data_IF_204133713248
#
_entry.id   IF_204133713248
#
_cell.length_a   1.000
_cell.length_b   1.000
_cell.length_c   1.000
_cell.angle_alpha   90.00
_cell.angle_beta   90.00
_cell.angle_gamma   90.00
#
_symmetry.space_group_name_H-M   'P 1'
#
loop_
_entity.id
_entity.type
_entity.pdbx_description
1 polymer ?
#
# COMPACT_ATOMS: atom_id res chain seq x y z
N UNK A 1 -28.71 -5.69 -7.49
CA UNK A 1 -27.37 -5.56 -8.52
C UNK A 1 -26.62 -6.46 -8.14
N UNK A 2 -25.77 -7.20 -8.83
CA UNK A 2 -24.57 -7.89 -8.11
C UNK A 2 -23.55 -7.03 -8.06
N UNK A 3 -22.58 -7.09 -6.01
CA UNK A 3 -22.02 -6.23 -5.85
C UNK A 3 -20.74 -6.61 -6.84
N UNK A 4 -20.26 -5.56 -7.48
CA UNK A 4 -19.38 -5.67 -8.77
C UNK A 4 -18.12 -5.88 -7.38
N UNK A 5 -17.29 -7.29 -8.58
CA UNK A 5 -16.36 -8.28 -7.51
C UNK A 5 -15.08 -7.29 -7.35
N UNK A 6 -14.75 -7.30 -5.85
CA UNK A 6 -13.69 -6.41 -5.47
C UNK A 6 -12.28 -6.84 -6.21
N UNK A 7 -11.79 -5.80 -6.70
CA UNK A 7 -10.85 -6.01 -7.65
C UNK A 7 -9.50 -6.04 -7.02
N UNK A 8 -9.39 -5.49 -6.01
CA UNK A 8 -8.50 -5.68 -5.40
C UNK A 8 -8.14 -7.08 -4.34
N UNK A 9 -6.69 -6.79 -4.37
CA UNK A 9 -5.77 -8.32 -4.13
C UNK A 9 -5.05 -8.20 -2.49
N UNK A 10 -5.26 -9.03 -1.31
CA UNK A 10 -4.80 -8.76 -0.40
C UNK A 10 -3.14 -8.40 -0.57
N UNK A 11 -2.62 -7.82 -0.12
CA UNK A 11 -1.48 -6.78 0.31
C UNK A 11 -0.24 -8.10 0.49
N UNK A 12 0.73 -7.95 -0.20
CA UNK A 12 1.82 -9.45 0.58
C UNK A 12 2.65 -9.05 1.23
N UNK A 13 2.13 -7.69 1.98
CA UNK A 13 2.88 -7.52 3.38
C UNK A 13 2.07 -8.16 4.85
N UNK A 14 0.91 -8.59 4.47
CA UNK A 14 0.03 -9.01 5.47
C UNK A 14 0.56 -10.22 6.06
N UNK A 15 1.59 -11.17 5.08
CA UNK A 15 2.21 -12.48 5.83
C UNK A 15 2.93 -11.66 6.33
N UNK A 16 3.91 -11.04 6.46
CA UNK A 16 4.95 -10.63 7.33
C UNK A 16 4.82 -10.46 9.00
N UNK A 17 3.28 -9.50 8.52
CA UNK A 17 2.83 -8.81 9.93
C UNK A 17 2.54 -10.01 10.24
N UNK A 18 1.76 -11.29 9.58
CA UNK A 18 0.88 -12.13 10.46
C UNK A 18 2.22 -13.25 10.95
N UNK A 19 3.35 -13.47 10.03
CA UNK A 19 4.32 -14.19 11.12
C UNK A 19 5.09 -13.48 12.14
N UNK A 20 5.40 -12.24 12.16
CA UNK A 20 5.42 -11.39 13.26
C UNK A 20 4.45 -11.18 14.67
N UNK A 21 3.04 -11.49 14.15
CA UNK A 21 2.04 -12.11 15.25
C UNK A 21 2.57 -13.25 15.82
N UNK A 22 2.71 -14.09 14.86
CA UNK A 22 2.68 -15.66 15.28
C UNK A 22 4.06 -16.01 16.35
N UNK A 23 5.20 -15.09 15.90
CA UNK A 23 6.53 -14.97 16.98
C UNK A 23 6.56 -14.31 18.12
N UNK A 24 5.51 -13.56 18.37
CA UNK A 24 5.79 -12.69 19.54
C UNK A 24 5.46 -13.67 20.96
N UNK A 25 4.93 -14.79 20.99
CA UNK A 25 5.02 -15.19 22.37
C UNK A 25 6.41 -16.00 22.51
N UNK A 26 7.29 -16.33 21.15
CA UNK A 26 8.89 -16.33 21.73
C UNK A 26 10.12 -15.64 22.10
N UNK A 27 9.33 -14.07 20.94
CA UNK A 27 10.07 -13.51 21.25
C UNK A 27 10.05 -12.16 22.56
N UNK A 28 8.69 -12.53 22.65
CA UNK A 28 8.21 -11.27 24.07
C UNK A 28 7.95 -11.87 25.25
N UNK A 29 7.47 -12.95 25.40
CA UNK A 29 6.94 -13.91 26.45
C UNK A 29 5.08 -13.89 26.31
N UNK A 30 4.83 -12.88 25.56
CA UNK A 30 3.46 -12.92 25.62
C UNK A 30 2.67 -13.23 24.13
N UNK A 31 1.64 -13.79 23.83
CA UNK A 31 1.00 -13.60 22.47
C UNK A 31 -0.19 -12.06 22.20
N UNK A 32 -0.25 -11.70 21.11
CA UNK A 32 -1.30 -10.65 21.18
C UNK A 32 -1.98 -10.69 21.77
N UNK A 33 -3.17 -11.44 22.44
CA UNK A 33 -4.42 -11.15 22.86
C UNK A 33 -3.85 -10.95 24.39
N UNK A 34 -2.57 -11.28 24.43
CA UNK A 34 -2.06 -11.13 26.40
C UNK A 34 -1.43 -10.01 25.95
N UNK A 35 -0.81 -9.01 25.33
CA UNK A 35 -0.68 -7.85 24.72
C UNK A 35 -1.94 -7.09 25.24
N UNK A 36 -2.79 -7.41 24.14
CA UNK A 36 -3.76 -6.33 24.31
C UNK A 36 -4.50 -6.59 25.92
N UNK A 37 -4.84 -7.39 26.32
CA UNK A 37 -5.49 -7.42 27.62
C UNK A 37 -4.60 -6.71 28.42
N UNK A 38 -3.32 -6.72 28.09
CA UNK A 38 -2.65 -6.41 29.39
C UNK A 38 -2.33 -4.20 29.28
N UNK A 39 -2.25 -3.78 28.15
CA UNK A 39 -2.89 -2.67 27.79
C UNK A 39 -3.84 -2.59 28.12
N UNK A 40 -5.19 -3.00 28.11
CA UNK A 40 -6.44 -2.82 28.06
C UNK A 40 -6.52 -2.46 29.97
N UNK A 41 -5.93 -3.47 30.91
CA UNK A 41 -5.92 -3.24 32.10
C UNK A 41 -4.92 -2.51 32.89
N UNK A 42 -3.91 -2.26 32.13
CA UNK A 42 -2.83 -1.23 33.03
C UNK A 42 -2.12 -0.57 32.22
N UNK A 43 -2.32 -0.32 31.03
CA UNK A 43 -1.35 0.51 30.17
C UNK A 43 -2.21 1.55 29.98
N UNK A 44 -1.07 3.15 29.74
CA UNK A 44 -1.70 4.21 29.60
C UNK A 44 -3.15 4.30 28.41
N UNK A 45 -3.88 5.16 28.45
CA UNK A 45 -5.36 5.71 27.37
C UNK A 45 -4.69 5.96 26.47
N UNK A 46 -3.34 7.35 26.62
CA UNK A 46 -2.93 7.93 25.42
C UNK A 46 -2.38 7.36 24.34
N UNK A 47 -2.10 7.24 23.14
CA UNK A 47 -1.42 6.47 22.02
C UNK A 47 0.51 6.12 22.64
N UNK A 48 0.57 7.62 22.63
CA UNK A 48 2.17 8.01 22.37
C UNK A 48 2.92 7.50 23.97
N UNK A 49 1.84 7.59 25.22
CA UNK A 49 2.32 7.17 26.36
C UNK A 49 2.18 5.72 26.68
N UNK A 50 0.91 4.82 25.82
CA UNK A 50 1.54 3.32 25.82
C UNK A 50 2.27 2.64 25.29
N UNK A 51 3.21 3.49 24.10
CA UNK A 51 4.57 3.58 23.18
C UNK A 51 5.52 2.91 24.12
N UNK A 52 5.48 4.04 24.84
CA UNK A 52 6.67 4.50 25.72
C UNK A 52 6.56 3.67 26.97
N UNK A 53 5.54 3.37 27.58
CA UNK A 53 5.26 2.37 29.03
C UNK A 53 5.44 0.93 28.30
N UNK A 54 5.25 0.57 27.02
CA UNK A 54 5.59 -0.76 26.31
C UNK A 54 7.05 -1.29 26.33
N UNK A 55 7.46 0.25 25.90
CA UNK A 55 9.45 0.10 25.85
C UNK A 55 10.24 -0.02 27.30
N UNK A 56 9.21 0.99 27.79
CA UNK A 56 10.01 0.83 29.03
C UNK A 56 9.93 -0.07 30.35
N UNK A 57 8.78 -0.22 30.38
CA UNK A 57 8.09 -1.51 31.50
C UNK A 57 8.48 -3.00 31.24
N UNK A 58 8.36 -3.34 29.92
CA UNK A 58 8.39 -4.27 29.14
C UNK A 58 9.56 -5.01 28.40
N UNK A 59 10.73 -3.28 28.36
CA UNK A 59 11.63 -3.84 27.14
C UNK A 59 11.28 -4.22 25.69
N UNK A 60 9.93 -3.71 24.95
CA UNK A 60 9.53 -4.26 23.65
C UNK A 60 10.50 -3.21 22.62
N UNK A 61 10.53 -3.44 21.66
CA UNK A 61 11.58 -2.50 20.48
C UNK A 61 10.15 -1.49 19.74
N UNK A 62 10.60 -0.42 19.35
CA UNK A 62 10.04 0.78 18.67
C UNK A 62 8.64 -0.13 18.03
N UNK A 63 9.21 -0.93 16.90
CA UNK A 63 7.58 -1.64 16.42
C UNK A 63 6.83 -2.00 17.10
N UNK A 64 7.49 -3.22 17.71
CA UNK A 64 6.54 -3.83 18.48
C UNK A 64 5.80 -2.73 19.26
N UNK A 65 6.01 -2.61 20.17
CA UNK A 65 5.15 -0.90 20.62
C UNK A 65 4.53 -0.54 20.24
N UNK A 66 4.74 0.45 18.87
CA UNK A 66 4.00 0.97 18.19
C UNK A 66 2.90 -0.06 17.72
N UNK A 67 3.13 -0.84 17.14
CA UNK A 67 1.94 -1.81 16.58
C UNK A 67 0.80 -2.31 17.62
N UNK A 68 1.17 -2.88 18.91
CA UNK A 68 0.75 -3.39 19.97
C UNK A 68 -0.09 -2.14 20.39
N UNK A 69 0.13 -0.79 20.75
CA UNK A 69 -0.59 0.36 21.25
C UNK A 69 -1.55 1.06 19.96
N UNK A 70 -1.48 0.35 18.77
CA UNK A 70 -2.61 0.90 17.48
C UNK A 70 -3.47 -0.32 17.79
N UNK A 71 -2.68 -1.84 18.12
CA UNK A 71 -3.84 -2.43 17.80
C UNK A 71 -5.10 -2.36 19.57
N UNK A 72 -4.40 -2.06 20.11
CA UNK A 72 -5.01 -1.96 21.84
C UNK A 72 -5.62 -0.81 21.67
N UNK A 73 -5.75 0.63 20.53
CA UNK A 73 -6.32 1.93 20.24
C UNK A 73 -7.49 1.26 19.12
N UNK A 74 -7.72 0.07 18.91
CA UNK A 74 -8.16 -0.85 17.70
C UNK A 74 -8.25 0.18 16.40
N UNK A 75 -6.94 -0.40 15.84
CA UNK A 75 -6.13 0.05 14.79
C UNK A 75 -5.31 -0.87 13.55
N UNK A 76 -5.13 -0.71 12.65
CA UNK A 76 -4.50 -1.85 12.23
C UNK A 76 -4.58 -3.51 12.24
N UNK A 77 -6.04 -3.26 12.14
CA UNK A 77 -6.46 -4.75 11.92
C UNK A 77 -6.25 -4.83 10.42
N UNK A 78 -5.76 -3.96 9.22
CA UNK A 78 -6.47 -4.87 8.10
C UNK A 78 -4.95 -4.92 8.11
N UNK A 79 -3.52 -4.67 8.75
CA UNK A 79 -2.51 -5.27 8.21
C UNK A 79 -1.89 -6.84 8.80
N UNK A 80 -3.21 -7.46 9.41
CA UNK A 80 -2.75 -8.49 9.94
C UNK A 80 -4.12 -9.56 9.19
N UNK A 81 -4.92 -8.92 8.85
CA UNK A 81 -6.29 -9.66 8.32
C UNK A 81 -6.91 -9.73 7.34
N UNK A 82 -7.01 -10.59 6.42
CA UNK A 82 -7.08 -9.90 4.57
C UNK A 82 -8.33 -9.63 4.35
N UNK A 83 -9.38 -9.86 5.40
CA UNK A 83 -10.76 -9.20 5.25
C UNK A 83 -10.84 -7.73 5.59
N UNK A 84 -10.45 -7.75 6.76
CA UNK A 84 -10.11 -6.30 7.60
C UNK A 84 -9.36 -5.48 6.17
N UNK A 85 -8.46 -6.21 5.43
CA UNK A 85 -6.81 -5.39 4.27
C UNK A 85 -8.52 -5.18 3.10
N UNK A 86 -9.17 -6.00 2.50
CA UNK A 86 -9.74 -6.20 1.20
C UNK A 86 -11.20 -5.50 1.34
N UNK A 87 -11.56 -4.68 2.74
CA UNK A 87 -12.83 -3.71 3.34
C UNK A 87 -11.69 -2.71 3.41
N UNK A 88 -10.84 -2.42 4.05
CA UNK A 88 -9.90 -1.22 4.14
C UNK A 88 -9.50 -0.42 2.63
N UNK A 89 -8.90 -1.75 1.66
CA UNK A 89 -8.63 -1.23 0.29
C UNK A 89 -9.40 -0.61 -0.32
N UNK A 90 -10.94 -0.79 -0.19
CA UNK A 90 -12.14 -0.21 -0.93
C UNK A 90 -11.81 1.61 -0.45
N UNK A 91 -12.31 1.62 1.02
CA UNK A 91 -12.04 2.69 1.24
C UNK A 91 -11.14 3.81 1.33
N UNK A 92 -9.36 2.96 0.82
CA UNK A 92 -8.68 4.21 0.85
C UNK A 92 -8.67 4.40 -0.49
N UNK A 93 -9.26 3.67 -1.12
CA UNK A 93 -9.27 4.27 -3.24
C UNK A 93 -10.56 5.23 -2.57
N UNK A 94 -11.60 5.14 -2.26
CA UNK A 94 -12.50 5.96 -2.05
C UNK A 94 -12.19 7.57 -0.98
N UNK A 95 -11.62 7.25 0.07
CA UNK A 95 -10.98 8.34 0.50
C UNK A 95 -9.60 9.14 -0.56
N UNK A 96 -8.82 8.27 -1.00
CA UNK A 96 -8.01 9.05 -2.24
C UNK A 96 -8.93 10.01 -3.25
N UNK A 97 -9.80 9.31 -3.91
CA UNK A 97 -10.83 9.86 -4.93
C UNK A 97 -11.72 11.18 -4.38
N UNK A 98 -12.04 11.46 -3.09
CA UNK A 98 -12.87 12.11 -2.41
C UNK A 98 -12.35 13.55 -2.95
N UNK A 99 -13.80 14.25 -2.38
CA UNK A 99 -13.51 15.64 -2.52
C UNK A 99 -13.28 16.32 -4.16
N UNK A 100 -12.32 17.47 -4.36
CA UNK A 100 -11.44 18.13 -5.45
C UNK A 100 -10.54 16.69 -6.40
N UNK A 101 -10.70 15.83 -5.64
CA UNK A 101 -10.20 14.40 -6.40
C UNK A 101 -11.04 13.86 -7.29
N UNK A 102 -12.56 14.01 -6.71
CA UNK A 102 -13.65 12.94 -7.35
C UNK A 102 -13.20 12.32 -9.19
N UNK A 103 -12.67 14.34 -9.86
CA UNK A 103 -12.40 14.04 -11.18
C UNK A 103 -11.70 13.38 -11.66
N UNK A 104 -10.99 12.89 -10.96
CA UNK A 104 -9.92 11.59 -11.43
C UNK A 104 -10.04 10.44 -11.53
N UNK A 105 -11.03 10.28 -10.78
CA UNK A 105 -11.38 8.41 -10.63
C UNK A 105 -11.78 7.58 -12.02
N UNK A 106 -12.35 8.18 -13.21
CA UNK A 106 -12.74 7.86 -14.19
C UNK A 106 -10.95 7.21 -14.95
N UNK A 107 -10.14 8.26 -14.58
CA UNK A 107 -8.62 8.29 -14.68
C UNK A 107 -8.00 6.65 -14.20
N UNK A 108 -8.14 6.79 -13.02
CA UNK A 108 -7.52 6.02 -12.07
C UNK A 108 -8.46 4.64 -12.69
N UNK A 109 -9.43 4.60 -12.55
CA UNK A 109 -10.19 3.54 -13.08
C UNK A 109 -9.80 2.60 -14.02
N UNK A 110 -9.79 3.80 -15.09
CA UNK A 110 -8.39 3.22 -16.80
C UNK A 110 -6.97 2.94 -16.36
N UNK A 111 -6.47 3.33 -15.59
CA UNK A 111 -4.97 2.75 -15.35
C UNK A 111 -4.91 1.49 -15.09
N UNK A 112 -6.33 1.30 -13.60
CA UNK A 112 -6.32 0.02 -12.93
C UNK A 112 -6.68 -0.69 -13.92
N UNK A 113 -7.89 -0.71 -14.35
CA UNK A 113 -8.64 -1.84 -15.74
C UNK A 113 -6.72 -2.57 -17.12
N UNK A 114 -6.24 -1.17 -17.27
CA UNK A 114 -4.84 -1.93 -17.79
C UNK A 114 -3.76 -2.55 -16.75
N UNK A 115 -3.31 -1.78 -15.64
CA UNK A 115 -2.54 -2.60 -14.96
C UNK A 115 -3.23 -4.13 -14.93
N UNK A 116 -4.15 -4.37 -14.37
CA UNK A 116 -4.99 -5.76 -14.34
C UNK A 116 -4.85 -6.70 -15.03
N UNK A 117 -4.58 -6.31 -16.65
CA UNK A 117 -4.69 -6.49 -17.81
C UNK A 117 -3.39 -6.96 -18.56
N UNK A 118 -2.18 -6.16 -17.77
CA UNK A 118 -1.20 -6.66 -18.39
C UNK A 118 -0.85 -8.18 -18.20
N UNK A 119 -1.11 -8.55 -17.17
CA UNK A 119 -0.89 -9.85 -16.91
C UNK A 119 -1.83 -10.49 -15.83
N UNK A 120 -1.74 -11.77 -15.99
CA UNK A 120 -3.03 -12.48 -14.81
C UNK A 120 -2.65 -12.91 -13.90
N UNK A 121 -1.25 -12.14 -13.38
CA UNK A 121 -0.66 -12.89 -12.10
C UNK A 121 -0.50 -11.34 -11.29
N UNK A 122 -1.05 -10.32 -12.02
CA UNK A 122 -1.02 -8.64 -11.13
C UNK A 122 -2.05 -8.98 -10.27
N UNK A 123 -0.88 -8.35 -9.20
CA UNK A 123 -2.47 -7.87 -7.91
C UNK A 123 -2.34 -6.37 -8.08
N UNK A 124 -3.50 -5.95 -7.86
CA UNK A 124 -3.61 -4.34 -6.94
C UNK A 124 -3.89 -4.50 -5.81
N UNK A 125 -3.04 -3.54 -5.22
CA UNK A 125 -3.27 -3.83 -3.23
C UNK A 125 -2.97 -2.38 -2.81
N UNK A 126 -4.32 -1.59 -3.06
CA UNK A 126 -4.29 -0.09 -2.45
C UNK A 126 -3.66 0.20 -0.88
N UNK A 127 -3.34 1.16 -0.52
CA UNK A 127 -2.76 1.78 0.50
C UNK A 127 -3.15 3.04 0.44
N UNK A 128 -3.21 3.67 2.02
CA UNK A 128 -3.72 5.09 2.02
C UNK A 128 -3.47 6.14 0.67
N UNK A 129 -2.13 6.11 -0.18
CA UNK A 129 -2.19 6.94 -0.44
C UNK A 129 -1.87 6.58 -1.99
N UNK A 130 -1.95 5.21 -2.57
CA UNK A 130 -0.94 4.89 -3.31
C UNK A 130 -2.01 3.54 -3.95
N UNK A 131 -1.70 3.33 -5.04
CA UNK A 131 -2.24 2.06 -5.10
C UNK A 131 -1.43 1.36 -6.25
N UNK A 132 -0.80 0.82 -5.68
CA UNK A 132 0.76 -0.15 -5.98
C UNK A 132 -0.04 -1.33 -6.96
N UNK A 133 0.50 -1.59 -7.76
CA UNK A 133 0.55 -2.86 -8.58
C UNK A 133 1.65 -4.01 -8.99
N UNK A 134 1.77 -5.56 -8.42
CA UNK A 134 2.32 -6.06 -7.81
C UNK A 134 2.22 -7.45 -9.08
N UNK A 135 3.68 -7.84 -9.36
CA UNK A 135 3.82 -9.52 -10.00
C UNK A 135 4.44 -10.00 -9.05
N UNK A 136 5.44 -10.39 -8.79
CA UNK A 136 7.06 -10.73 -7.98
C UNK A 136 6.66 -9.49 -6.62
N UNK A 137 7.03 -8.37 -7.30
CA UNK A 137 7.12 -7.28 -6.42
C UNK A 137 6.35 -6.30 -7.26
N UNK A 138 6.57 -4.92 -6.76
CA UNK A 138 6.00 -3.59 -7.28
C UNK A 138 6.22 -3.38 -8.50
N UNK A 139 5.60 -3.40 -9.40
CA UNK A 139 6.62 -3.05 -10.36
C UNK A 139 5.51 -1.71 -11.57
N UNK A 140 4.25 -1.67 -10.81
CA UNK A 140 3.54 0.07 -11.06
C UNK A 140 2.97 0.80 -10.04
N UNK A 141 2.93 1.44 -9.67
CA UNK A 141 1.94 2.17 -8.99
C UNK A 141 0.77 3.35 -9.35
N UNK A 142 -0.35 3.47 -9.22
CA UNK A 142 -1.07 4.49 -9.14
C UNK A 142 -1.17 5.60 -8.50
N UNK A 143 -1.03 6.78 -8.36
CA UNK A 143 -0.72 7.94 -6.85
C UNK A 143 -1.36 9.37 -7.34
N UNK A 144 -2.51 9.72 -6.99
CA UNK A 144 -3.01 10.80 -6.73
C UNK A 144 -2.14 12.27 -6.50
N UNK A 145 -1.14 12.28 -7.58
CA UNK A 145 -0.46 13.48 -7.06
C UNK A 145 -0.46 14.93 -6.37
N UNK A 146 -1.96 15.53 -7.28
CA UNK A 146 -2.40 16.02 -7.16
C UNK A 146 -4.29 16.43 -7.11
N UNK A 147 -4.87 17.42 -6.83
CA UNK A 147 -6.36 17.51 -7.21
C UNK A 147 -6.46 17.49 -8.69
N UNK A 148 -5.65 17.25 -9.89
CA UNK A 148 -5.82 17.60 -10.94
C UNK A 148 -5.08 16.42 -12.01
N UNK A 149 -3.83 15.73 -10.79
CA UNK A 149 -2.98 14.61 -11.59
C UNK A 149 -2.98 13.45 -11.02
N UNK A 150 -2.87 12.25 -11.57
CA UNK A 150 -2.34 11.08 -11.37
C UNK A 150 -1.18 10.73 -12.39
N UNK A 151 0.12 10.42 -11.20
CA UNK A 151 1.28 9.97 -11.95
C UNK A 151 0.89 8.32 -11.69
N UNK A 152 1.22 7.65 -12.81
CA UNK A 152 1.37 6.68 -13.07
C UNK A 152 2.91 6.44 -13.09
N UNK A 153 3.50 5.26 -12.04
CA UNK A 153 4.96 5.28 -11.49
C UNK A 153 5.05 3.90 -12.00
N UNK A 154 6.17 3.93 -12.40
CA UNK A 154 6.85 2.40 -13.00
C UNK A 154 8.23 1.73 -12.26
N UNK A 155 8.68 1.05 -12.21
CA UNK A 155 9.82 0.25 -11.91
C UNK A 155 11.11 -0.06 -12.83
N UNK A 156 11.36 1.05 -13.32
CA UNK A 156 12.51 0.54 -14.54
C UNK A 156 13.65 0.57 -14.32
N UNK A 157 13.96 0.53 -13.03
CA UNK A 157 15.40 0.93 -12.90
C UNK A 157 16.15 1.87 -13.48
N UNK A 158 17.39 2.52 -13.95
CA UNK A 158 18.19 3.19 -14.62
C UNK A 158 17.96 3.28 -15.85
N UNK A 159 16.75 3.00 -16.55
CA UNK A 159 15.77 3.21 -17.97
C UNK A 159 16.14 4.60 -18.62
N UNK A 160 16.67 5.11 -19.74
CA UNK A 160 16.23 6.37 -20.05
C UNK A 160 15.27 7.18 -20.47
N UNK A 161 14.87 7.99 -19.82
CA UNK A 161 13.84 8.63 -20.34
C UNK A 161 13.70 9.00 -21.51
N UNK A 162 12.37 8.87 -22.20
CA UNK A 162 11.97 9.30 -23.45
C UNK A 162 10.63 9.45 -23.62
N UNK A 163 9.79 10.46 -24.22
CA UNK A 163 8.45 10.70 -24.49
C UNK A 163 8.29 11.61 -23.36
N UNK A 164 7.02 11.53 -22.46
CA UNK A 164 6.79 11.60 -21.13
C UNK A 164 7.29 10.95 -20.08
N UNK A 165 8.19 10.46 -20.05
CA UNK A 165 8.75 9.74 -18.90
C UNK A 165 9.76 10.38 -18.51
N UNK A 166 9.25 10.20 -17.15
CA UNK A 166 10.00 11.29 -15.91
C UNK A 166 10.77 10.34 -14.87
N UNK A 167 12.13 10.49 -14.76
CA UNK A 167 12.99 10.02 -14.05
C UNK A 167 12.42 10.40 -12.50
N UNK A 168 12.52 9.92 -11.47
CA UNK A 168 12.09 10.53 -9.90
C UNK A 168 13.04 10.35 -9.33
N UNK A 169 14.00 10.20 -9.88
CA UNK A 169 15.88 10.04 -8.57
C UNK A 169 15.38 8.89 -7.76
N UNK A 170 14.31 7.83 -8.09
CA UNK A 170 14.50 6.97 -7.11
C UNK A 170 15.16 5.92 -7.33
N UNK A 171 16.02 5.42 -9.08
CA UNK A 171 17.22 4.87 -8.62
C UNK A 171 18.00 5.14 -7.89
N UNK A 172 18.45 6.06 -7.86
CA UNK A 172 20.00 6.55 -6.96
C UNK A 172 19.59 6.94 -5.21
N UNK A 173 18.12 6.51 -5.02
CA UNK A 173 17.73 6.47 -3.45
C UNK A 173 17.34 4.77 -3.49
N UNK A 174 17.62 4.32 -4.24
CA UNK A 174 17.31 2.60 -3.92
C UNK A 174 15.45 2.57 -3.91
N UNK A 175 14.74 3.74 -4.70
CA UNK A 175 13.49 3.51 -4.48
C UNK A 175 12.89 2.41 -5.39
N UNK A 176 11.44 1.45 -5.24
CA UNK A 176 11.44 0.72 -6.64
C UNK A 176 10.41 1.17 -7.33
N UNK A 177 10.18 2.38 -7.42
CA UNK A 177 9.47 2.98 -8.24
C UNK A 177 10.19 4.46 -8.60
N UNK A 178 11.31 4.17 -10.13
CA UNK A 178 12.12 5.23 -10.55
C UNK A 178 12.00 5.89 -11.86
N UNK A 179 10.77 5.68 -12.30
CA UNK A 179 9.90 6.85 -13.27
C UNK A 179 8.69 6.61 -13.09
N UNK A 180 8.26 7.41 -13.56
CA UNK A 180 6.65 8.24 -13.28
C UNK A 180 5.87 8.62 -15.10
N UNK A 181 5.03 8.65 -15.64
CA UNK A 181 4.33 9.52 -16.52
C UNK A 181 3.26 10.30 -15.61
N UNK A 182 3.12 11.91 -15.95
CA UNK A 182 1.96 12.73 -15.38
C UNK A 182 0.86 12.06 -15.99
N UNK A 183 -0.29 11.98 -15.32
CA UNK A 183 -1.80 12.12 -16.58
C UNK A 183 -2.93 12.92 -15.76
N UNK A 184 -3.43 13.74 -16.32
CA UNK A 184 -4.39 14.51 -16.14
C UNK A 184 -5.42 14.14 -16.88
N UNK A 185 -5.93 13.66 -18.03
CA UNK A 185 -7.08 13.37 -18.79
C UNK A 185 -6.69 11.79 -19.35
N UNK A 186 -7.96 11.23 -19.67
CA UNK A 186 -8.20 9.89 -20.16
C UNK A 186 -7.47 9.95 -21.25
N UNK A 187 -7.06 11.17 -22.38
CA UNK A 187 -6.69 11.16 -23.63
C UNK A 187 -5.17 10.52 -23.53
N UNK A 188 -4.42 10.65 -22.69
CA UNK A 188 -3.09 10.70 -22.33
C UNK A 188 -2.84 9.31 -21.81
N UNK A 189 -3.82 8.12 -21.50
CA UNK A 189 -3.54 6.65 -21.22
C UNK A 189 -3.31 6.37 -22.53
N UNK A 190 -2.45 6.56 -23.28
CA UNK A 190 -2.03 5.88 -24.97
C UNK A 190 -1.72 5.13 -24.77
N UNK A 191 -0.62 4.85 -26.11
CA UNK A 191 -0.12 3.43 -25.95
C UNK A 191 1.84 3.61 -25.87
N UNK A 192 1.99 4.72 -25.14
CA UNK A 192 3.02 5.45 -24.60
C UNK A 192 3.15 4.85 -22.65
N UNK A 193 1.86 4.90 -22.13
CA UNK A 193 1.58 4.72 -20.61
C UNK A 193 1.31 2.77 -21.04
N UNK A 194 0.62 2.59 -22.34
CA UNK A 194 0.76 0.71 -22.03
C UNK A 194 1.96 0.28 -22.49
N UNK A 195 3.23 0.68 -23.34
CA UNK A 195 4.33 0.28 -23.68
C UNK A 195 4.92 0.33 -21.98
N UNK A 196 5.17 1.26 -21.43
CA UNK A 196 6.04 1.28 -20.27
C UNK A 196 5.14 0.18 -19.43
N UNK A 197 4.52 0.08 -19.32
CA UNK A 197 3.39 -0.65 -17.89
C UNK A 197 3.70 -2.17 -18.23
N UNK A 198 3.80 -2.23 -19.72
CA UNK A 198 4.32 -3.74 -20.88
C UNK A 198 5.73 -3.95 -19.86
N UNK A 199 6.50 -2.84 -20.31
CA UNK A 199 8.20 -3.21 -19.77
C UNK A 199 8.00 -3.53 -18.75
N UNK A 200 7.64 -2.75 -17.69
CA UNK A 200 8.26 -2.56 -16.17
C UNK A 200 7.24 -3.87 -15.51
N UNK A 201 6.12 -4.73 -15.75
CA UNK A 201 5.88 -5.60 -16.15
C UNK A 201 6.71 -6.85 -16.51
N UNK A 202 7.58 -7.24 -17.20
CA UNK A 202 8.37 -8.06 -18.25
C UNK A 202 9.58 -7.95 -17.34
N UNK A 203 10.33 -6.68 -16.58
CA UNK A 203 11.39 -6.43 -15.79
C UNK A 203 11.36 -6.90 -14.26
N UNK A 204 9.85 -7.42 -14.01
CA UNK A 204 9.43 -8.24 -12.88
C UNK A 204 9.17 -9.56 -12.98
N UNK A 205 9.89 -10.15 -14.16
CA UNK A 205 9.80 -11.40 -14.34
C UNK A 205 10.48 -12.48 -13.39
#
# INVERSE_FOLDING_TARGET
>A
MPRAKNPYSVHPGLAMVQKWVAELPEKTGRSLEQWLELVRKSGPAEHKKCREWLKEEYGLGTNSAWWIADRAAGKGEEDSDPQAYLKAALKYVEDMFAGARAKLRPIYDKLLELGLKVGKDVKACPCQTIVPLYRHHVFAQIKPATNTRIDMGFALKDTKVTGRLVDTGGFAKKDRITHRIPITSLREIDAEVKRWLKVAYDMDA
#
